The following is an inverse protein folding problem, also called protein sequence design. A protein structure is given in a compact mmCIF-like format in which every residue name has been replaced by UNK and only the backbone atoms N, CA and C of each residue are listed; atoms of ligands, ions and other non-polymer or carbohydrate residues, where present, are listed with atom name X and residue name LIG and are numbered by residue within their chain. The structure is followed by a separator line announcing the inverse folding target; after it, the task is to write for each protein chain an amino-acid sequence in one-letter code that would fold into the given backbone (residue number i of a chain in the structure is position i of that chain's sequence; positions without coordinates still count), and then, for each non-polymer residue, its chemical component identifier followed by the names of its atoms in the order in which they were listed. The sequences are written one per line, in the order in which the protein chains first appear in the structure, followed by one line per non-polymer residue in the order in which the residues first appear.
data_IF_954670473099
#
_entry.id   IF_954670473099
#
_cell.length_a   1.000
_cell.length_b   1.000
_cell.length_c   1.000
_cell.angle_alpha   90.00
_cell.angle_beta   90.00
_cell.angle_gamma   90.00
#
_symmetry.space_group_name_H-M   'P 1'
#
loop_
_entity.id
_entity.type
_entity.pdbx_description
1 polymer ?
#
# COMPACT_ATOMS: atom_id res chain seq x y z
N UNK A 1 19.07 7.16 -39.98
CA UNK A 1 19.93 7.06 -38.80
C UNK A 1 18.63 7.81 -38.07
N UNK A 2 17.58 7.08 -37.53
CA UNK A 2 16.35 7.19 -36.79
C UNK A 2 16.77 7.47 -34.92
N UNK A 3 16.26 8.93 -34.71
CA UNK A 3 16.09 9.03 -33.39
C UNK A 3 15.14 7.89 -32.40
N UNK A 4 15.54 7.57 -31.76
CA UNK A 4 14.87 6.64 -30.64
C UNK A 4 13.98 7.53 -30.24
N UNK A 5 12.75 7.20 -30.63
CA UNK A 5 11.60 7.39 -29.42
C UNK A 5 11.81 6.44 -28.35
N UNK A 6 11.42 7.02 -27.37
CA UNK A 6 11.48 6.46 -25.82
C UNK A 6 10.86 6.95 -24.85
N UNK A 7 9.21 7.37 -24.66
CA UNK A 7 8.84 7.75 -23.44
C UNK A 7 8.55 8.83 -22.74
N UNK A 8 8.07 9.74 -23.98
CA UNK A 8 7.67 11.00 -22.99
C UNK A 8 6.90 10.60 -21.71
N UNK A 9 7.40 10.85 -20.64
CA UNK A 9 6.49 10.50 -19.38
C UNK A 9 5.26 11.99 -19.46
N UNK A 10 4.03 11.67 -20.20
CA UNK A 10 3.06 12.53 -19.94
C UNK A 10 2.82 12.70 -18.33
N UNK A 11 3.56 14.48 -18.58
CA UNK A 11 3.06 15.40 -17.37
C UNK A 11 1.60 14.86 -16.91
N UNK A 12 0.94 14.33 -16.02
CA UNK A 12 -0.04 13.90 -15.16
C UNK A 12 -0.82 14.86 -14.32
N UNK A 13 0.39 16.06 -14.48
CA UNK A 13 -0.64 17.04 -13.04
C UNK A 13 -0.69 18.62 -13.67
N UNK A 14 -2.30 18.13 -14.48
CA UNK A 14 -3.32 19.11 -14.70
C UNK A 14 -3.93 18.25 -13.82
N UNK A 15 -4.16 18.02 -12.78
CA UNK A 15 -4.71 17.97 -11.16
C UNK A 15 -4.79 19.14 -10.67
N UNK A 16 -5.58 20.21 -10.21
CA UNK A 16 -5.57 21.23 -9.06
C UNK A 16 -5.39 20.43 -7.85
N UNK A 17 -3.96 20.71 -8.06
CA UNK A 17 -3.55 20.57 -6.54
C UNK A 17 -3.82 21.17 -5.15
N UNK A 18 -5.33 20.81 -5.04
CA UNK A 18 -5.81 21.21 -3.93
C UNK A 18 -4.61 21.74 -2.64
N UNK A 19 -4.64 22.80 -2.08
CA UNK A 19 -3.79 23.34 -1.11
C UNK A 19 -3.65 22.15 -0.29
N UNK A 20 -2.14 21.50 -0.10
CA UNK A 20 -2.13 20.45 0.77
C UNK A 20 -1.83 20.58 2.21
N UNK A 21 -3.23 20.96 3.39
CA UNK A 21 -3.29 21.41 4.52
C UNK A 21 -2.31 20.66 5.35
N UNK A 22 -1.19 21.54 5.68
CA UNK A 22 0.04 21.10 6.60
C UNK A 22 -0.47 20.91 8.37
N UNK A 23 -0.42 19.80 8.53
CA UNK A 23 -0.77 19.78 10.24
C UNK A 23 0.63 20.01 10.59
N UNK A 24 0.12 20.78 11.75
CA UNK A 24 0.88 21.72 12.61
C UNK A 24 0.92 20.71 14.02
N UNK A 25 -0.44 19.59 14.45
CA UNK A 25 -0.80 19.52 15.47
C UNK A 25 1.01 18.06 15.16
N UNK A 26 1.48 18.92 16.76
CA UNK A 26 2.99 17.19 16.71
C UNK A 26 2.62 15.91 17.23
N UNK A 27 1.24 15.70 17.51
CA UNK A 27 0.30 14.68 18.58
C UNK A 27 0.29 13.48 17.45
N UNK A 28 -0.42 14.37 16.46
CA UNK A 28 -0.58 13.55 15.02
C UNK A 28 0.60 13.40 14.09
N UNK A 29 1.71 13.92 14.28
CA UNK A 29 2.50 14.08 13.31
C UNK A 29 3.40 12.67 13.79
N UNK A 30 3.37 12.71 15.52
CA UNK A 30 4.54 11.61 16.69
C UNK A 30 3.45 10.29 15.88
N UNK A 31 2.18 10.03 15.89
CA UNK A 31 1.73 8.74 15.71
C UNK A 31 1.82 8.80 14.10
N UNK A 32 1.78 9.64 13.41
CA UNK A 32 2.10 8.83 11.64
C UNK A 32 3.46 8.58 11.44
N UNK A 33 4.43 9.36 12.03
CA UNK A 33 6.20 8.95 12.04
C UNK A 33 6.43 7.77 12.77
N UNK A 34 5.59 7.51 13.74
CA UNK A 34 5.71 5.94 13.81
C UNK A 34 5.77 4.56 13.71
N UNK A 35 4.32 5.43 13.12
CA UNK A 35 3.96 3.90 12.18
C UNK A 35 4.82 3.60 10.86
N UNK A 36 5.52 4.99 9.95
CA UNK A 36 6.48 4.60 9.13
C UNK A 36 7.85 4.50 9.63
N UNK A 37 8.42 4.70 10.74
CA UNK A 37 9.14 4.13 11.58
C UNK A 37 9.58 2.11 11.14
N UNK A 38 8.58 1.87 10.85
CA UNK A 38 8.76 0.11 11.18
C UNK A 38 8.78 0.06 9.55
N UNK A 39 8.14 0.42 8.73
CA UNK A 39 8.39 0.30 7.00
C UNK A 39 10.00 0.71 6.99
N UNK A 40 9.83 2.14 7.32
CA UNK A 40 11.56 2.58 6.87
C UNK A 40 13.01 1.71 7.53
N UNK A 41 12.67 1.17 8.49
CA UNK A 41 13.54 0.29 9.02
C UNK A 41 13.68 -1.00 8.33
N UNK A 42 12.93 -1.45 7.73
CA UNK A 42 12.92 -2.62 7.24
C UNK A 42 13.06 -2.66 5.46
N UNK A 43 12.94 -1.02 4.95
CA UNK A 43 13.25 -1.10 3.39
C UNK A 43 15.11 -0.59 3.60
N UNK A 44 15.24 0.10 4.72
CA UNK A 44 16.31 0.59 5.20
C UNK A 44 17.74 -0.65 4.52
N UNK A 45 17.77 -1.65 4.07
CA UNK A 45 18.92 -2.57 4.30
C UNK A 45 18.56 -2.81 2.65
N UNK A 46 17.43 -2.90 2.02
CA UNK A 46 17.57 -2.95 0.80
C UNK A 46 17.70 -2.18 -0.53
N UNK A 47 18.50 -0.82 -0.25
CA UNK A 47 18.09 0.02 -1.13
C UNK A 47 17.01 0.70 -1.51
N UNK A 48 15.30 0.19 -1.02
CA UNK A 48 14.53 0.84 -1.94
C UNK A 48 13.61 -0.27 -2.41
N UNK A 49 12.85 -0.41 -3.40
CA UNK A 49 12.28 -1.18 -4.25
C UNK A 49 12.68 -0.74 -5.80
N UNK A 50 12.82 -1.72 -7.17
CA UNK A 50 13.19 -2.02 -7.75
C UNK A 50 12.02 -1.77 -8.91
N UNK A 51 10.89 -2.78 -9.05
CA UNK A 51 9.71 -2.92 -9.45
C UNK A 51 8.30 -2.04 -8.52
N UNK A 52 7.70 -2.03 -9.13
CA UNK A 52 6.41 -1.20 -8.18
C UNK A 52 5.28 -2.64 -7.71
N UNK A 53 5.80 -3.71 -8.18
CA UNK A 53 4.90 -4.81 -8.21
C UNK A 53 5.24 -5.64 -6.65
N UNK A 54 6.72 -5.71 -6.92
CA UNK A 54 7.48 -5.50 -5.23
C UNK A 54 7.56 -5.11 -4.62
N UNK A 55 7.33 -4.06 -4.51
CA UNK A 55 7.25 -2.96 -3.33
C UNK A 55 5.95 -3.10 -3.12
N UNK A 56 4.56 -3.24 -3.64
CA UNK A 56 3.27 -3.94 -3.05
C UNK A 56 2.96 -4.76 -2.19
N UNK A 57 3.55 -5.98 -3.08
CA UNK A 57 3.76 -7.36 -1.90
C UNK A 57 4.50 -7.15 -0.49
N UNK A 58 5.72 -6.35 -0.43
CA UNK A 58 6.34 -6.43 0.68
C UNK A 58 5.87 -5.51 1.54
N UNK A 59 5.55 -4.06 1.11
CA UNK A 59 4.69 -3.58 1.98
C UNK A 59 3.41 -3.78 2.50
N UNK A 60 2.27 -4.44 2.12
CA UNK A 60 1.40 -5.29 2.31
C UNK A 60 1.56 -6.43 3.34
N UNK A 61 2.70 -7.08 2.98
CA UNK A 61 3.18 -7.94 4.09
C UNK A 61 3.22 -7.56 5.59
N UNK A 62 4.58 -6.27 4.88
CA UNK A 62 4.93 -5.30 6.36
C UNK A 62 3.98 -5.22 7.24
N UNK A 63 2.66 -4.15 6.37
CA UNK A 63 1.35 -4.00 7.10
C UNK A 63 0.37 -4.59 7.82
N UNK A 64 0.49 -6.17 7.23
CA UNK A 64 -0.36 -7.53 7.82
C UNK A 64 0.04 -7.89 8.87
N UNK A 65 1.51 -7.90 8.68
CA UNK A 65 2.12 -8.58 10.38
C UNK A 65 2.27 -7.11 11.36
N UNK A 66 1.90 -6.09 11.01
CA UNK A 66 1.77 -5.23 11.95
C UNK A 66 0.52 -4.64 12.22
N UNK A 67 -0.39 -5.35 11.61
CA UNK A 67 -2.05 -5.19 11.90
C UNK A 67 -2.31 -6.32 12.89
N UNK A 68 -1.32 -7.95 12.44
CA UNK A 68 -1.60 -8.56 13.56
C UNK A 68 -1.01 -8.21 14.85
N UNK A 69 0.02 -8.24 14.74
CA UNK A 69 0.58 -7.52 16.12
C UNK A 69 0.08 -6.95 17.30
N UNK A 70 -0.72 -5.70 16.38
CA UNK A 70 -1.68 -4.83 17.26
C UNK A 70 -3.40 -5.54 17.31
N UNK A 71 -3.33 -6.83 16.61
CA UNK A 71 -4.53 -7.59 16.95
C UNK A 71 -5.92 -6.79 16.25
N UNK A 72 -5.25 -5.82 15.24
CA UNK A 72 -6.13 -5.45 14.72
C UNK A 72 -7.10 -6.28 13.17
N UNK A 73 -6.52 -7.64 13.14
CA UNK A 73 -6.97 -8.40 12.31
C UNK A 73 -8.39 -8.66 12.35
N UNK A 74 -9.58 -7.25 12.33
CA UNK A 74 -10.71 -7.10 11.87
C UNK A 74 -11.30 -7.57 10.46
N UNK A 75 -10.48 -8.07 9.66
CA UNK A 75 -10.58 -7.92 8.48
C UNK A 75 -9.28 -8.97 7.95
N UNK A 76 -8.86 -10.04 8.03
CA UNK A 76 -8.00 -11.29 7.47
C UNK A 76 -9.22 -12.51 7.19
N UNK A 77 -9.92 -12.15 7.61
CA UNK A 77 -11.20 -13.68 7.16
C UNK A 77 -11.86 -12.66 6.10
N UNK A 78 -10.95 -12.71 5.11
CA UNK A 78 -12.24 -13.25 3.90
C UNK A 78 -12.78 -14.74 3.85
N UNK A 79 -13.78 -15.12 4.75
CA UNK A 79 -14.24 -16.37 4.43
C UNK A 79 -14.33 -16.64 2.63
N UNK A 80 -13.58 -17.49 2.54
CA UNK A 80 -13.93 -17.59 0.64
C UNK A 80 -15.14 -18.83 1.17
N UNK A 81 -16.23 -18.42 0.54
CA UNK A 81 -17.12 -19.24 0.61
C UNK A 81 -16.75 -20.52 0.45
N UNK A 82 -16.85 -21.61 0.86
CA UNK A 82 -16.40 -22.88 0.99
C UNK A 82 -17.15 -22.95 -0.64
N UNK A 83 -16.91 -24.32 -0.93
CA UNK A 83 -16.98 -24.51 -2.64
C UNK A 83 -18.74 -25.12 -2.39
N UNK A 84 -19.15 -25.86 -1.13
CA UNK A 84 -20.33 -25.90 -0.96
C UNK A 84 -21.31 -24.33 -0.84
N UNK A 85 -20.90 -23.88 -0.29
CA UNK A 85 -21.57 -22.33 -0.36
C UNK A 85 -22.22 -21.49 -1.29
N UNK A 86 -20.71 -21.67 -2.15
CA UNK A 86 -20.79 -21.54 -3.91
C UNK A 86 -21.92 -22.03 -4.71
N UNK A 87 -21.93 -23.71 -4.11
CA UNK A 87 -23.10 -24.26 -5.47
C UNK A 87 -24.38 -24.18 -4.89
N UNK A 88 -24.63 -23.82 -3.55
CA UNK A 88 -25.77 -23.51 -3.11
C UNK A 88 -26.11 -22.15 -3.82
N UNK A 89 -25.99 -21.18 -3.76
CA UNK A 89 -26.30 -20.31 -4.16
C UNK A 89 -26.45 -19.92 -6.24
N UNK A 90 -25.78 -20.51 -6.50
CA UNK A 90 -26.47 -21.25 -8.11
C UNK A 90 -27.30 -21.80 -8.23
N UNK A 91 -27.93 -22.67 -7.53
CA UNK A 91 -28.98 -23.68 -7.34
C UNK A 91 -30.15 -22.56 -7.17
N UNK A 92 -29.87 -21.21 -6.74
CA UNK A 92 -31.18 -20.95 -6.44
C UNK A 92 -31.97 -19.82 -7.50
#
# INVERSE_FOLDING_TARGET
MEPFSSYRLQDRSRREVNPIRIRQSQYLNNRIEQDHRAVKRRMRPMLGFKPMDSARVILGGIEMIHMMRKRQAKYACNRQSSLSEQLDMLAA
#
